data_IF_269462038106
#
_entry.id   IF_269462038106
#
_cell.length_a   1.000
_cell.length_b   1.000
_cell.length_c   1.000
_cell.angle_alpha   90.00
_cell.angle_beta   90.00
_cell.angle_gamma   90.00
#
_symmetry.space_group_name_H-M   'P 1'
#
loop_
_entity.id
_entity.type
_entity.pdbx_description
1 polymer ?
#
# COMPACT_ATOMS: atom_id res chain seq x y z
N UNK A 1 -42.33 -37.34 -6.66
CA UNK A 1 -41.48 -36.58 -7.82
C UNK A 1 -41.98 -35.59 -8.40
N UNK A 2 -42.40 -34.82 -8.79
CA UNK A 2 -42.91 -33.66 -9.28
C UNK A 2 -42.20 -32.61 -9.52
N UNK A 3 -41.93 -31.94 -11.55
CA UNK A 3 -40.96 -31.15 -10.95
C UNK A 3 -41.81 -29.79 -11.09
N UNK A 4 -40.51 -28.91 -10.21
CA UNK A 4 -40.74 -27.58 -9.70
C UNK A 4 -40.29 -26.73 -10.83
N UNK A 5 -41.35 -25.84 -11.40
CA UNK A 5 -41.21 -24.53 -12.70
C UNK A 5 -40.54 -23.35 -12.33
N UNK A 6 -41.00 -22.98 -11.34
CA UNK A 6 -41.26 -21.26 -10.71
C UNK A 6 -40.87 -21.39 -8.82
N UNK A 7 -39.97 -20.80 -9.08
CA UNK A 7 -39.44 -19.87 -7.55
C UNK A 7 -39.16 -18.29 -7.49
N UNK A 8 -40.14 -18.08 -6.44
CA UNK A 8 -40.33 -16.69 -5.87
C UNK A 8 -39.18 -16.52 -5.23
N UNK A 9 -38.86 -15.97 -5.17
CA UNK A 9 -37.64 -15.42 -3.77
C UNK A 9 -38.90 -14.15 -3.19
N UNK A 10 -39.19 -14.47 -2.32
CA UNK A 10 -40.05 -13.51 -0.99
C UNK A 10 -39.47 -13.09 -0.25
N UNK A 11 -38.89 -12.03 -0.03
CA UNK A 11 -38.61 -11.19 0.58
C UNK A 11 -39.35 -10.57 2.11
N UNK A 12 -39.56 -11.46 3.23
CA UNK A 12 -40.54 -10.45 3.78
C UNK A 12 -39.81 -9.68 4.82
N UNK A 13 -40.31 -8.11 4.65
CA UNK A 13 -39.67 -7.33 5.73
C UNK A 13 -40.20 -7.51 7.35
N UNK A 14 -39.56 -7.36 7.83
CA UNK A 14 -39.72 -7.42 9.71
C UNK A 14 -41.34 -6.91 9.80
N UNK A 15 -41.69 -5.12 9.07
CA UNK A 15 -42.85 -5.13 9.23
C UNK A 15 -44.24 -5.86 8.93
N UNK A 16 -43.84 -6.83 7.61
CA UNK A 16 -44.35 -7.47 7.14
C UNK A 16 -44.17 -8.80 8.47
N UNK A 17 -43.60 -9.30 8.42
CA UNK A 17 -43.55 -10.70 9.27
C UNK A 17 -44.29 -10.50 10.24
N UNK A 18 -44.22 -8.85 11.04
CA UNK A 18 -45.10 -8.86 12.34
C UNK A 18 -46.30 -8.86 12.05
N UNK A 19 -46.89 -8.44 11.10
CA UNK A 19 -48.34 -8.50 10.80
C UNK A 19 -48.86 -9.67 10.57
N UNK A 20 -47.97 -10.79 10.16
CA UNK A 20 -48.41 -12.39 10.75
C UNK A 20 -48.77 -13.14 12.06
N UNK A 21 -48.13 -12.17 12.97
CA UNK A 21 -48.62 -12.73 14.23
C UNK A 21 -48.94 -12.06 15.19
N UNK A 22 -50.29 -12.76 14.97
CA UNK A 22 -51.64 -11.93 15.55
C UNK A 22 -51.95 -13.35 16.36
N UNK A 23 -52.81 -12.35 17.61
CA UNK A 23 -53.96 -13.34 17.71
C UNK A 23 -55.16 -12.88 17.49
N UNK A 24 -55.77 -13.81 16.79
CA UNK A 24 -56.94 -14.44 15.98
C UNK A 24 -57.97 -14.80 16.25
N UNK A 25 -59.00 -14.61 15.50
CA UNK A 25 -60.15 -15.96 15.31
C UNK A 25 -59.89 -17.01 14.81
N UNK A 26 -59.60 -17.75 14.87
CA UNK A 26 -59.51 -19.05 14.23
C UNK A 26 -60.84 -19.75 13.49
N UNK A 27 -61.08 -19.98 12.46
CA UNK A 27 -62.19 -20.21 11.48
C UNK A 27 -61.81 -21.65 10.98
N UNK A 28 -62.35 -22.94 11.69
CA UNK A 28 -61.74 -24.37 11.26
C UNK A 28 -62.98 -24.66 9.70
N UNK A 29 -61.66 -24.82 9.11
CA UNK A 29 -62.15 -26.03 7.72
C UNK A 29 -62.84 -27.31 7.68
N UNK A 30 -63.56 -27.56 7.63
CA UNK A 30 -64.31 -29.08 7.18
C UNK A 30 -62.92 -30.25 7.43
N UNK A 31 -63.67 -30.97 7.93
CA UNK A 31 -62.10 -31.78 8.10
C UNK A 31 -60.93 -31.45 8.88
N UNK A 32 -60.83 -30.78 9.29
CA UNK A 32 -60.08 -30.12 10.52
C UNK A 32 -60.04 -31.61 11.63
N UNK A 33 -59.50 -32.10 12.09
CA UNK A 33 -59.08 -32.89 13.11
C UNK A 33 -58.39 -32.96 14.63
N UNK A 34 -58.78 -33.00 15.72
CA UNK A 34 -58.50 -33.21 17.24
C UNK A 34 -57.67 -34.33 17.67
N UNK A 35 -56.75 -35.04 17.98
CA UNK A 35 -56.01 -36.24 17.61
C UNK A 35 -56.53 -37.22 17.13
N UNK A 36 -56.79 -36.74 15.80
CA UNK A 36 -57.04 -37.72 14.14
C UNK A 36 -59.00 -37.76 14.41
N UNK A 37 -59.56 -37.46 15.05
CA UNK A 37 -60.60 -37.18 15.05
C UNK A 37 -61.18 -36.04 15.15
N UNK A 38 -62.07 -36.06 13.66
CA UNK A 38 -62.47 -34.61 12.97
C UNK A 38 -63.83 -33.91 13.71
N UNK A 39 -63.69 -32.61 13.83
CA UNK A 39 -63.89 -31.86 14.17
C UNK A 39 -65.16 -30.88 13.74
N UNK A 40 -66.60 -31.14 14.47
CA UNK A 40 -67.74 -31.00 13.53
C UNK A 40 -67.54 -29.26 13.47
N UNK A 41 -67.68 -29.41 12.30
CA UNK A 41 -68.23 -27.35 12.08
C UNK A 41 -69.41 -27.37 10.65
N UNK A 42 -69.25 -26.55 10.76
CA UNK A 42 -70.44 -25.41 9.90
C UNK A 42 -71.54 -25.55 10.55
N UNK A 43 -72.79 -25.21 10.38
CA UNK A 43 -74.43 -24.98 10.34
C UNK A 43 -74.63 -26.14 11.19
N UNK A 44 -75.24 -26.15 12.72
CA UNK A 44 -76.19 -26.91 13.09
C UNK A 44 -77.65 -26.72 13.23
N UNK A 45 -78.28 -27.16 12.43
CA UNK A 45 -79.95 -26.87 12.43
C UNK A 45 -80.85 -27.76 13.06
N UNK A 46 -80.37 -28.77 13.96
CA UNK A 46 -81.04 -29.89 14.51
C UNK A 46 -80.15 -29.99 16.27
N UNK A 47 -80.81 -29.66 16.88
CA UNK A 47 -80.27 -29.98 18.45
C UNK A 47 -80.90 -31.43 18.74
N UNK A 48 -80.11 -32.30 18.96
CA UNK A 48 -79.92 -33.84 19.48
C UNK A 48 -79.96 -33.53 21.15
N UNK A 49 -80.78 -33.40 21.92
CA UNK A 49 -80.46 -33.49 23.39
C UNK A 49 -79.55 -34.53 23.47
N UNK A 50 -78.22 -34.98 23.43
CA UNK A 50 -77.29 -36.00 23.32
C UNK A 50 -77.30 -36.80 24.85
N UNK A 51 -78.02 -36.08 25.76
CA UNK A 51 -77.35 -36.06 27.85
C UNK A 51 -76.63 -37.02 28.01
N UNK A 52 -75.19 -36.66 27.43
CA UNK A 52 -73.90 -37.21 28.28
C UNK A 52 -73.67 -37.04 29.66
N UNK A 53 -73.12 -37.79 30.45
CA UNK A 53 -73.02 -37.85 31.57
C UNK A 53 -71.34 -37.11 31.60
N UNK A 54 -71.03 -36.60 32.87
CA UNK A 54 -69.91 -35.79 32.88
C UNK A 54 -69.07 -36.48 32.76
N UNK A 55 -68.75 -38.08 32.75
CA UNK A 55 -67.49 -38.63 32.36
C UNK A 55 -67.03 -39.14 30.97
N UNK A 56 -68.23 -38.90 30.04
CA UNK A 56 -68.07 -38.40 28.90
C UNK A 56 -67.97 -37.42 28.21
N UNK A 57 -68.27 -36.17 28.91
CA UNK A 57 -67.94 -34.78 28.89
C UNK A 57 -66.40 -34.81 28.73
N UNK A 58 -66.10 -35.33 29.84
CA UNK A 58 -64.32 -35.24 30.15
C UNK A 58 -63.69 -35.71 29.08
N UNK A 59 -64.51 -37.07 28.59
CA UNK A 59 -63.26 -37.20 27.28
C UNK A 59 -63.79 -36.90 26.09
N UNK A 60 -64.32 -35.65 26.28
CA UNK A 60 -63.92 -34.64 24.91
C UNK A 60 -63.18 -33.52 24.84
N UNK A 61 -62.97 -32.92 26.29
CA UNK A 61 -62.09 -32.14 26.50
C UNK A 61 -60.67 -32.69 26.58
N UNK A 62 -60.08 -32.41 25.42
CA UNK A 62 -58.53 -33.16 25.30
C UNK A 62 -57.67 -31.96 24.38
N UNK A 63 -56.36 -31.83 25.47
CA UNK A 63 -55.41 -31.29 24.91
C UNK A 63 -54.96 -32.09 23.96
N UNK A 64 -55.16 -31.79 22.52
CA UNK A 64 -54.59 -32.12 21.79
C UNK A 64 -53.72 -31.96 20.44
N UNK A 65 -52.97 -32.89 19.57
CA UNK A 65 -52.33 -32.21 18.58
C UNK A 65 -54.03 -31.94 17.16
N UNK A 66 -53.80 -30.36 16.97
CA UNK A 66 -54.87 -30.10 15.98
C UNK A 66 -53.91 -30.24 14.74
N UNK A 67 -55.01 -30.69 13.53
CA UNK A 67 -54.71 -30.77 12.31
C UNK A 67 -55.21 -30.36 11.52
N UNK A 68 -54.81 -29.28 11.15
CA UNK A 68 -55.65 -28.04 10.28
C UNK A 68 -55.87 -28.60 8.97
N UNK A 69 -57.07 -28.21 8.13
CA UNK A 69 -57.39 -28.89 6.49
C UNK A 69 -57.74 -27.92 5.96
N UNK A 70 -57.33 -27.78 5.07
CA UNK A 70 -56.78 -26.50 3.50
C UNK A 70 -58.57 -25.86 3.67
N UNK A 71 -58.07 -24.60 3.82
CA UNK A 71 -59.24 -23.57 3.54
C UNK A 71 -59.13 -22.81 5.23
N UNK A 72 -58.92 -23.20 5.88
CA UNK A 72 -58.82 -22.77 7.27
C UNK A 72 -58.28 -21.43 7.34
N UNK A 73 -58.75 -20.90 8.42
CA UNK A 73 -58.61 -18.80 7.99
C UNK A 73 -58.27 -18.64 9.38
N UNK A 74 -57.35 -17.60 9.63
CA UNK A 74 -56.88 -16.96 11.13
C UNK A 74 -57.32 -15.51 10.18
N UNK A 75 -57.89 -14.83 11.27
CA UNK A 75 -58.74 -13.57 11.50
C UNK A 75 -58.99 -13.24 9.14
N UNK A 76 -59.41 -14.33 8.91
CA UNK A 76 -59.89 -14.36 7.67
C UNK A 76 -58.90 -14.73 6.33
N UNK A 77 -57.40 -14.74 6.77
CA UNK A 77 -56.49 -14.99 5.57
C UNK A 77 -56.66 -16.46 6.17
N UNK A 78 -56.14 -17.23 4.99
CA UNK A 78 -56.06 -18.65 4.94
C UNK A 78 -55.01 -18.96 5.39
N UNK A 79 -54.55 -19.86 6.04
CA UNK A 79 -53.32 -20.32 6.86
C UNK A 79 -52.87 -21.64 6.02
N UNK A 80 -51.29 -21.34 5.35
CA UNK A 80 -51.03 -22.37 4.33
C UNK A 80 -50.97 -23.86 5.53
N UNK A 81 -51.71 -24.80 4.35
CA UNK A 81 -52.28 -26.10 5.08
C UNK A 81 -51.00 -27.57 3.93
N UNK A 82 -50.88 -28.13 4.71
CA UNK A 82 -50.28 -29.24 3.52
C UNK A 82 -49.10 -29.38 3.41
N UNK A 83 -48.23 -30.21 2.51
CA UNK A 83 -46.41 -30.45 2.12
C UNK A 83 -45.65 -29.66 1.62
N UNK A 84 -45.16 -28.72 2.46
CA UNK A 84 -44.28 -27.97 1.69
C UNK A 84 -43.15 -28.75 0.97
N UNK A 85 -42.69 -28.96 -0.07
CA UNK A 85 -41.95 -29.40 -0.53
C UNK A 85 -40.57 -28.46 -1.52
N UNK A 86 -40.80 -27.34 -1.17
CA UNK A 86 -39.74 -26.24 -1.60
C UNK A 86 -39.35 -25.61 -0.14
N UNK A 87 -37.80 -26.02 -0.22
CA UNK A 87 -37.23 -24.84 0.18
C UNK A 87 -36.78 -23.56 -0.32
N UNK A 88 -36.80 -22.19 0.27
CA UNK A 88 -36.29 -21.13 -0.13
C UNK A 88 -35.04 -20.64 0.57
N UNK A 89 -33.73 -21.50 0.19
CA UNK A 89 -32.13 -21.15 0.48
C UNK A 89 -32.17 -20.08 -0.29
N UNK A 90 -31.48 -19.03 0.91
CA UNK A 90 -30.99 -17.61 0.21
C UNK A 90 -29.82 -17.66 -0.03
N UNK A 91 -29.32 -18.93 -0.55
CA UNK A 91 -27.75 -18.80 -0.93
C UNK A 91 -27.94 -17.91 -2.10
N UNK A 92 -26.44 -17.04 -1.90
CA UNK A 92 -26.05 -16.19 -3.22
C UNK A 92 -25.34 -16.97 -4.24
N UNK A 93 -25.05 -16.89 -5.49
CA UNK A 93 -24.47 -17.08 -6.66
C UNK A 93 -23.26 -16.92 -7.04
N UNK A 94 -22.57 -17.38 -6.62
CA UNK A 94 -20.95 -17.29 -7.62
C UNK A 94 -21.02 -15.98 -8.31
N UNK A 95 -22.17 -15.72 -9.26
CA UNK A 95 -21.67 -14.44 -9.73
C UNK A 95 -22.16 -13.34 -9.18
N UNK A 96 -23.03 -13.44 -7.36
CA UNK A 96 -23.04 -12.18 -7.05
C UNK A 96 -21.88 -12.60 -5.93
N UNK A 97 -21.46 -13.43 -5.47
CA UNK A 97 -20.31 -13.03 -4.81
C UNK A 97 -18.84 -12.59 -5.56
N UNK A 98 -18.71 -13.20 -6.96
CA UNK A 98 -17.59 -12.22 -7.49
C UNK A 98 -17.94 -10.42 -8.01
N UNK A 99 -19.68 -10.34 -7.70
CA UNK A 99 -19.28 -9.01 -7.68
C UNK A 99 -19.26 -8.45 -6.60
N UNK A 100 -19.34 -8.79 -5.40
CA UNK A 100 -19.15 -8.39 -4.44
C UNK A 100 -17.68 -8.51 -4.14
N UNK A 101 -16.56 -9.45 -4.59
CA UNK A 101 -15.01 -9.51 -5.02
C UNK A 101 -14.41 -8.96 -6.09
N UNK A 102 -14.46 -7.85 -5.83
CA UNK A 102 -14.18 -7.30 -7.20
C UNK A 102 -12.12 -7.35 -6.93
N UNK A 103 -11.77 -7.63 -8.16
CA UNK A 103 -10.55 -7.17 -8.02
C UNK A 103 -9.68 -5.91 -8.38
N UNK A 104 -10.56 -4.89 -7.30
CA UNK A 104 -9.91 -3.47 -7.60
C UNK A 104 -9.06 -3.16 -6.79
N UNK A 105 -8.00 -2.03 -7.06
CA UNK A 105 -7.52 -2.03 -6.36
C UNK A 105 -7.59 -1.34 -4.98
N UNK A 106 -6.98 -1.86 -4.01
CA UNK A 106 -7.22 -1.44 -2.36
C UNK A 106 -5.96 -0.43 -2.20
N UNK A 107 -7.25 0.74 -1.74
CA UNK A 107 -6.15 2.32 -0.93
C UNK A 107 -6.09 1.91 0.31
N UNK A 108 -4.41 1.72 0.29
CA UNK A 108 -3.98 1.43 1.51
C UNK A 108 -3.58 3.13 2.21
N UNK A 109 -4.51 3.49 3.40
CA UNK A 109 -3.87 4.10 4.45
C UNK A 109 -2.45 4.84 5.22
N UNK A 110 -1.95 5.27 5.51
CA UNK A 110 -0.78 5.52 6.32
C UNK A 110 -1.09 4.52 7.26
N UNK A 111 0.34 3.72 7.38
CA UNK A 111 0.21 3.04 8.75
C UNK A 111 -1.01 1.42 8.51
N UNK A 112 -1.70 0.97 7.16
CA UNK A 112 -2.12 0.03 7.00
C UNK A 112 -0.80 -1.40 7.07
N UNK A 113 -1.18 -2.26 7.54
CA UNK A 113 -0.77 -3.79 7.50
C UNK A 113 -1.25 -5.15 6.85
N UNK A 114 -0.48 -5.69 6.57
CA UNK A 114 -0.57 -7.13 6.02
C UNK A 114 -0.26 -7.75 7.00
N UNK A 115 -1.21 -8.61 7.29
CA UNK A 115 -0.89 -9.58 8.32
C UNK A 115 -0.02 -9.07 9.88
N UNK A 116 -0.39 -8.00 10.04
CA UNK A 116 0.59 -7.62 11.13
C UNK A 116 1.25 -6.75 10.91
N UNK A 117 2.27 -7.12 9.96
CA UNK A 117 3.16 -6.52 9.50
C UNK A 117 3.00 -4.61 8.87
N UNK A 118 3.60 -3.74 9.08
CA UNK A 118 3.64 -2.52 8.57
C UNK A 118 3.92 -2.89 7.07
N UNK A 119 2.95 -2.33 6.38
CA UNK A 119 3.14 -1.80 5.07
C UNK A 119 4.08 -0.58 4.68
N UNK A 120 5.29 -0.58 4.79
CA UNK A 120 6.32 0.54 4.32
C UNK A 120 6.43 0.87 2.82
N UNK A 121 6.04 2.10 2.82
CA UNK A 121 6.30 2.51 1.38
C UNK A 121 7.16 4.23 2.09
N UNK A 122 8.18 4.30 0.51
CA UNK A 122 8.81 5.38 0.77
C UNK A 122 10.15 4.92 -0.59
N UNK A 123 10.77 6.12 -0.26
CA UNK A 123 12.14 5.54 -1.10
C UNK A 123 13.06 6.01 -0.11
N UNK A 124 14.62 5.48 -0.34
CA UNK A 124 15.76 5.77 0.40
C UNK A 124 16.41 6.35 -1.00
N UNK A 125 17.38 8.03 -0.62
CA UNK A 125 18.42 8.38 -1.43
C UNK A 125 19.17 9.20 -0.53
N UNK A 126 20.43 9.01 -1.47
CA UNK A 126 21.33 10.12 -0.61
C UNK A 126 21.61 11.12 -0.87
N UNK A 127 21.48 12.56 -0.45
CA UNK A 127 22.01 13.87 -0.79
C UNK A 127 23.41 14.54 -0.64
N UNK A 128 23.38 13.82 -1.98
CA UNK A 128 25.38 14.40 -1.95
C UNK A 128 25.39 15.69 -1.84
N UNK A 129 26.05 16.58 -0.95
CA UNK A 129 26.48 17.64 -0.60
C UNK A 129 25.65 18.39 0.55
N UNK A 130 25.02 17.87 1.30
CA UNK A 130 24.06 18.44 2.14
C UNK A 130 24.26 17.94 3.70
N UNK A 131 23.93 17.92 4.67
CA UNK A 131 23.61 17.53 5.98
C UNK A 131 22.23 17.10 5.95
N UNK A 132 21.09 17.76 5.52
CA UNK A 132 20.22 17.85 5.48
C UNK A 132 19.01 17.53 4.78
N UNK A 133 17.92 17.25 4.64
CA UNK A 133 17.28 16.41 3.30
C UNK A 133 16.15 17.57 2.92
N UNK A 134 15.52 17.59 1.69
CA UNK A 134 15.09 18.70 1.09
C UNK A 134 13.58 18.07 1.27
N UNK A 135 12.95 19.43 1.10
CA UNK A 135 11.09 19.23 1.39
C UNK A 135 10.98 18.45 2.41
N UNK A 136 10.26 17.11 2.28
CA UNK A 136 9.36 16.71 3.10
C UNK A 136 10.09 15.79 3.57
N UNK A 137 11.17 15.24 3.18
CA UNK A 137 12.35 13.98 3.65
C UNK A 137 12.69 14.32 4.91
N UNK A 138 12.67 12.83 5.65
CA UNK A 138 13.51 12.86 6.71
C UNK A 138 14.91 12.79 6.92
N UNK A 139 15.92 13.57 7.39
CA UNK A 139 17.14 12.96 6.96
C UNK A 139 17.58 11.62 7.98
N UNK A 140 17.58 10.44 7.80
CA UNK A 140 17.95 9.22 8.81
C UNK A 140 19.50 9.21 9.54
N UNK A 141 20.06 10.08 8.62
CA UNK A 141 21.43 10.45 9.43
C UNK A 141 22.51 11.52 8.41
N UNK A 142 23.08 12.23 8.96
CA UNK A 142 24.09 13.31 8.02
C UNK A 142 25.60 12.61 8.10
N UNK A 143 26.22 12.88 7.63
CA UNK A 143 27.62 12.38 7.66
C UNK A 143 28.63 12.87 6.61
N UNK A 144 29.91 12.16 6.24
CA UNK A 144 30.83 12.86 5.37
C UNK A 144 31.03 11.92 4.37
N UNK A 145 31.09 12.48 2.74
CA UNK A 145 31.51 11.64 1.39
C UNK A 145 32.69 11.17 1.52
N UNK A 146 32.90 9.77 1.48
CA UNK A 146 34.15 9.09 1.49
C UNK A 146 34.18 8.24 0.84
N UNK A 147 35.24 7.69 -0.38
CA UNK A 147 35.85 7.51 -1.16
C UNK A 147 37.52 6.65 -1.06
N UNK A 148 37.65 6.11 -2.18
CA UNK A 148 39.27 5.75 -2.54
C UNK A 148 40.12 6.96 -2.90
N UNK A 149 41.48 6.75 -2.23
CA UNK A 149 42.18 7.73 -2.68
C UNK A 149 42.31 7.81 -3.67
N UNK A 150 42.99 9.49 -4.48
CA UNK A 150 42.95 9.02 -5.80
C UNK A 150 44.30 8.84 -6.63
N UNK A 151 45.06 8.75 -6.02
CA UNK A 151 46.54 8.03 -6.91
C UNK A 151 46.30 6.55 -6.39
N UNK A 152 45.28 6.08 -5.90
CA UNK A 152 45.31 4.29 -5.81
C UNK A 152 43.87 3.30 -6.42
N UNK A 153 44.66 3.12 -7.72
CA UNK A 153 43.99 1.93 -8.29
C UNK A 153 43.27 0.98 -8.33
N UNK A 154 42.88 0.43 -6.50
CA UNK A 154 42.43 -0.27 -5.84
C UNK A 154 41.92 0.16 -4.82
N UNK A 155 40.92 -0.95 -4.03
CA UNK A 155 40.05 -0.25 -2.89
C UNK A 155 38.87 0.02 -2.88
N UNK A 156 38.02 1.14 -2.71
CA UNK A 156 36.80 2.06 -2.89
C UNK A 156 36.54 2.78 -4.03
N UNK A 157 35.57 1.90 -5.16
CA UNK A 157 35.56 2.87 -6.32
C UNK A 157 34.07 3.97 -6.62
N UNK A 158 33.00 3.19 -5.33
CA UNK A 158 31.79 3.55 -5.70
C UNK A 158 32.11 5.12 -4.07
N UNK A 159 30.64 6.04 -4.02
CA UNK A 159 31.19 6.97 -2.88
C UNK A 159 30.32 6.19 -1.93
N UNK A 160 30.88 6.43 -0.04
CA UNK A 160 29.78 6.20 0.61
C UNK A 160 29.50 7.30 1.53
N UNK A 161 28.19 7.51 2.07
CA UNK A 161 27.86 8.37 3.12
C UNK A 161 27.82 7.81 4.40
N UNK A 162 28.44 7.80 4.81
CA UNK A 162 29.71 7.69 6.36
C UNK A 162 28.90 8.47 7.19
N UNK A 163 28.60 7.75 8.34
CA UNK A 163 27.85 8.51 9.32
C UNK A 163 28.83 9.51 10.28
N UNK A 164 28.42 10.04 10.85
CA UNK A 164 29.43 11.71 11.24
C UNK A 164 30.06 10.62 12.58
N UNK A 165 29.05 10.06 13.04
CA UNK A 165 29.30 9.28 14.35
C UNK A 165 29.81 7.51 14.39
N UNK A 166 30.83 6.92 13.74
CA UNK A 166 31.10 5.92 13.52
C UNK A 166 30.67 4.97 15.00
N UNK A 167 30.38 3.45 14.73
CA UNK A 167 30.75 2.58 15.86
C UNK A 167 31.75 1.71 14.90
N UNK A 168 32.45 1.11 16.09
CA UNK A 168 33.45 0.23 16.04
C UNK A 168 33.50 -1.43 16.87
N UNK A 169 33.33 -2.22 16.25
CA UNK A 169 32.80 -3.58 17.15
C UNK A 169 34.52 -4.51 17.46
N UNK A 170 35.34 -4.83 16.53
CA UNK A 170 36.29 -4.94 16.63
C UNK A 170 37.37 -4.32 15.70
N UNK A 171 38.95 -3.81 16.53
CA UNK A 171 39.21 -2.85 15.72
C UNK A 171 41.12 -3.49 16.47
N UNK A 172 42.39 -2.81 14.77
CA UNK A 172 43.21 -3.10 15.48
C UNK A 172 43.87 -1.45 14.89
N UNK A 173 44.98 -0.71 15.52
CA UNK A 173 45.32 0.53 15.10
C UNK A 173 46.52 0.33 14.04
N UNK A 174 46.84 -1.00 14.03
CA UNK A 174 47.73 -0.94 13.35
C UNK A 174 47.41 -0.87 11.56
N UNK A 175 48.88 -0.01 11.00
CA UNK A 175 48.44 -0.20 9.67
C UNK A 175 48.83 -1.65 8.83
N UNK A 176 47.37 -1.81 7.79
CA UNK A 176 47.20 -3.15 7.49
C UNK A 176 47.07 -3.14 5.87
N UNK A 177 47.03 -2.02 5.45
CA UNK A 177 47.27 -1.93 4.12
C UNK A 177 45.97 -2.04 3.44
N UNK A 178 45.21 -2.47 3.61
CA UNK A 178 43.94 -3.39 3.32
C UNK A 178 43.19 -2.04 2.27
N UNK A 179 41.38 -2.40 2.67
CA UNK A 179 40.87 -1.54 1.34
C UNK A 179 40.36 0.19 2.51
N UNK A 180 41.57 0.56 2.06
CA UNK A 180 41.31 2.29 2.57
C UNK A 180 40.03 3.43 1.88
N UNK A 181 39.51 3.84 2.86
CA UNK A 181 38.56 5.07 2.83
C UNK A 181 38.80 6.12 3.60
N UNK A 182 38.50 7.21 2.57
CA UNK A 182 39.14 8.60 2.83
C UNK A 182 38.19 9.30 2.86
N UNK A 183 37.97 10.66 3.55
CA UNK A 183 37.12 11.65 3.66
C UNK A 183 37.50 12.45 1.79
N UNK A 184 36.40 12.97 1.56
CA UNK A 184 36.20 13.30 -0.02
C UNK A 184 36.42 14.88 0.05
N UNK A 185 37.25 15.28 -0.66
CA UNK A 185 37.76 17.25 -1.10
C UNK A 185 36.70 17.11 -2.43
N UNK A 186 36.27 18.74 -2.44
CA UNK A 186 35.79 19.23 -3.70
C UNK A 186 37.35 19.73 -4.23
N UNK A 187 37.55 19.88 -5.14
CA UNK A 187 38.64 20.33 -6.30
C UNK A 187 37.88 20.86 -6.79
N UNK A 188 37.65 22.41 -6.93
CA UNK A 188 36.94 23.42 -7.28
C UNK A 188 37.55 24.54 -7.83
N UNK A 189 39.25 24.09 -8.11
CA UNK A 189 39.91 25.33 -8.49
C UNK A 189 39.80 26.09 -10.06
N UNK A 190 39.49 27.00 -10.02
CA UNK A 190 39.31 27.95 -11.25
C UNK A 190 40.16 27.14 -12.71
N UNK A 191 41.31 26.82 -12.48
CA UNK A 191 42.24 26.58 -13.21
C UNK A 191 41.59 25.05 -13.93
N UNK A 192 40.58 24.51 -13.04
CA UNK A 192 40.42 22.68 -13.09
C UNK A 192 39.43 22.30 -13.44
N UNK A 193 38.43 23.54 -12.82
CA UNK A 193 36.92 23.86 -12.82
C UNK A 193 36.33 24.83 -13.58
N UNK A 194 35.30 24.45 -14.57
CA UNK A 194 34.73 25.56 -15.13
C UNK A 194 33.24 26.38 -14.25
N UNK A 195 33.03 26.14 -13.32
CA UNK A 195 31.51 26.07 -12.38
C UNK A 195 32.32 27.15 -11.25
N UNK A 196 31.42 28.12 -11.70
CA UNK A 196 32.28 29.60 -11.02
C UNK A 196 31.67 29.78 -9.81
N UNK A 197 30.71 28.89 -9.24
CA UNK A 197 29.44 29.21 -8.20
C UNK A 197 30.14 28.33 -7.08
N UNK A 198 31.02 27.21 -7.27
CA UNK A 198 31.80 26.37 -6.78
C UNK A 198 32.95 26.12 -6.26
N UNK A 199 33.75 27.51 -6.90
CA UNK A 199 35.45 27.83 -6.65
C UNK A 199 35.55 28.15 -5.43
N UNK A 200 34.89 28.54 -4.13
CA UNK A 200 34.83 28.93 -3.03
C UNK A 200 34.33 27.57 -2.38
N UNK A 201 34.51 26.54 -2.66
CA UNK A 201 34.33 24.69 -2.25
C UNK A 201 35.84 24.35 -2.05
N UNK A 202 36.69 25.09 -3.09
CA UNK A 202 38.14 24.10 -3.04
C UNK A 202 38.70 23.91 -2.09
N UNK A 203 39.18 22.64 -1.70
CA UNK A 203 40.52 21.96 -0.34
C UNK A 203 39.50 21.50 0.89
N UNK A 204 37.69 21.63 0.88
CA UNK A 204 37.05 21.42 1.86
C UNK A 204 36.56 20.17 1.50
N UNK A 205 35.66 19.50 2.96
CA UNK A 205 35.48 18.58 2.89
C UNK A 205 34.06 18.17 2.36
N UNK A 206 33.81 17.21 1.86
CA UNK A 206 32.32 16.90 1.16
C UNK A 206 31.31 16.54 2.20
N UNK A 207 30.36 17.22 2.46
CA UNK A 207 29.10 16.24 3.58
C UNK A 207 28.16 15.70 2.44
N UNK A 208 27.08 15.05 3.52
CA UNK A 208 26.13 14.20 2.62
C UNK A 208 25.19 13.72 3.84
N UNK A 209 24.15 13.36 3.33
CA UNK A 209 23.02 12.62 3.83
C UNK A 209 22.15 11.28 3.33
N UNK A 210 21.39 10.50 4.36
CA UNK A 210 20.43 9.67 3.62
C UNK A 210 19.08 10.08 4.29
N UNK A 211 18.38 10.14 2.81
CA UNK A 211 16.98 10.77 3.18
C UNK A 211 15.72 9.91 2.80
N UNK A 212 15.26 9.31 3.34
CA UNK A 212 13.82 8.91 3.40
C UNK A 212 12.30 9.31 3.41
N UNK A 213 11.76 9.26 2.31
CA UNK A 213 10.62 10.54 1.81
C UNK A 213 9.00 9.55 1.67
N UNK A 214 8.61 9.13 2.68
CA UNK A 214 7.54 7.99 2.97
C UNK A 214 6.36 8.20 1.58
N UNK A 215 6.31 9.60 0.71
CA UNK A 215 5.26 9.76 0.15
C UNK A 215 6.02 9.33 -1.58
N UNK A 216 7.11 8.65 -1.73
CA UNK A 216 7.41 8.28 -2.52
C UNK A 216 7.21 6.81 -2.83
N UNK A 217 7.65 6.18 -4.03
CA UNK A 217 7.63 4.77 -4.12
C UNK A 217 8.84 4.68 -5.11
N UNK A 218 9.08 5.04 -5.95
CA UNK A 218 10.42 5.04 -6.51
C UNK A 218 11.18 6.28 -7.03
N UNK A 219 12.77 6.26 -7.28
CA UNK A 219 13.61 6.95 -7.27
C UNK A 219 14.81 6.77 -8.31
N UNK A 220 14.89 8.29 -9.26
CA UNK A 220 16.15 7.79 -10.34
C UNK A 220 16.86 9.02 -10.15
N UNK A 221 18.24 8.98 -10.84
CA UNK A 221 19.02 10.02 -11.24
C UNK A 221 18.84 10.41 -12.22
N UNK A 222 18.37 11.49 -12.48
CA UNK A 222 18.54 12.62 -14.22
C UNK A 222 19.74 12.61 -14.77
N UNK A 223 20.65 11.88 -15.36
CA UNK A 223 22.17 12.27 -15.88
C UNK A 223 21.69 13.41 -17.13
N UNK A 224 22.50 14.74 -16.67
CA UNK A 224 22.33 15.67 -18.26
C UNK A 224 21.52 16.63 -17.98
N UNK A 225 20.63 16.69 -17.31
CA UNK A 225 19.70 17.47 -17.23
C UNK A 225 19.28 17.91 -15.54
N UNK A 226 19.04 19.16 -15.32
CA UNK A 226 18.70 19.70 -13.77
C UNK A 226 16.80 19.53 -13.40
N UNK A 227 16.22 18.90 -14.66
CA UNK A 227 14.94 18.25 -14.78
C UNK A 227 14.18 17.71 -13.83
N UNK A 228 13.26 17.08 -13.65
CA UNK A 228 12.79 16.12 -14.01
C UNK A 228 11.18 15.77 -14.50
N UNK A 229 10.58 14.04 -15.52
CA UNK A 229 9.61 14.00 -16.57
C UNK A 229 8.60 14.75 -15.72
N UNK A 230 7.59 14.87 -16.58
CA UNK A 230 6.16 15.37 -16.14
C UNK A 230 5.75 14.73 -15.38
N UNK A 231 5.44 15.41 -14.41
CA UNK A 231 4.76 14.48 -13.15
C UNK A 231 5.54 13.15 -12.08
N UNK A 232 6.98 14.22 -12.59
CA UNK A 232 7.96 13.66 -11.24
C UNK A 232 8.66 14.51 -10.18
N UNK A 233 8.56 14.46 -8.99
CA UNK A 233 9.26 15.62 -8.27
C UNK A 233 10.47 15.27 -8.69
N UNK A 234 11.24 16.74 -8.15
CA UNK A 234 12.42 17.15 -8.38
C UNK A 234 12.79 17.09 -6.43
N UNK A 235 13.90 15.72 -6.12
CA UNK A 235 14.18 15.89 -4.72
C UNK A 235 15.42 17.02 -4.57
N UNK A 236 16.29 17.12 -5.63
CA UNK A 236 17.40 18.12 -5.72
C UNK A 236 18.25 18.05 -7.02
N UNK A 237 18.85 19.61 -7.29
CA UNK A 237 19.80 19.30 -8.44
C UNK A 237 20.63 19.66 -8.36
N UNK A 238 21.85 19.25 -9.13
CA UNK A 238 23.60 19.61 -9.31
C UNK A 238 24.14 19.11 -10.24
N UNK A 239 25.32 19.19 -10.04
CA UNK A 239 26.32 18.59 -11.00
C UNK A 239 26.61 17.45 -10.75
N UNK A 240 27.08 17.09 -12.00
CA UNK A 240 27.89 15.12 -11.95
C UNK A 240 29.07 15.56 -11.68
N UNK A 241 29.81 14.59 -10.97
CA UNK A 241 30.94 14.69 -10.29
C UNK A 241 31.50 13.20 -10.25
N UNK A 242 32.98 13.17 -10.66
CA UNK A 242 34.04 12.39 -10.28
C UNK A 242 35.11 12.27 -9.74
N UNK A 243 36.00 11.42 -9.85
CA UNK A 243 37.22 11.67 -9.96
C UNK A 243 38.02 12.26 -10.85
N UNK A 244 38.95 12.66 -10.92
CA UNK A 244 39.91 13.21 -12.41
C UNK A 244 39.95 12.94 -13.58
N UNK A 245 39.94 13.01 -14.50
CA UNK A 245 40.19 11.65 -15.75
C UNK A 245 41.52 11.02 -15.78
N UNK A 246 42.33 12.08 -15.26
CA UNK A 246 44.46 11.81 -14.98
C UNK A 246 44.32 11.02 -14.23
N UNK A 247 43.70 10.89 -12.89
CA UNK A 247 44.04 9.92 -11.43
C UNK A 247 44.13 8.42 -11.73
N UNK A 248 44.77 7.80 -11.61
CA UNK A 248 44.78 6.21 -11.77
C UNK A 248 43.67 5.42 -10.84
N UNK A 249 43.27 5.97 -9.85
CA UNK A 249 41.38 5.50 -9.66
C UNK A 249 40.61 6.06 -10.56
N UNK A 250 39.57 4.90 -10.60
CA UNK A 250 38.43 5.12 -10.97
C UNK A 250 37.67 5.10 -10.23
N UNK A 251 36.10 5.71 -10.46
CA UNK A 251 35.18 5.91 -9.76
C UNK A 251 33.88 6.03 -9.83
N UNK A 252 32.74 5.95 -9.30
CA UNK A 252 31.19 6.14 -9.82
C UNK A 252 31.19 7.68 -9.89
N UNK A 253 30.42 8.13 -10.84
CA UNK A 253 29.55 9.44 -10.93
C UNK A 253 28.35 9.71 -9.96
N UNK A 254 28.30 10.59 -9.07
CA UNK A 254 27.63 11.13 -8.32
C UNK A 254 26.64 12.34 -8.33
N UNK A 255 25.42 12.85 -8.31
CA UNK A 255 24.41 14.09 -9.02
C UNK A 255 25.01 14.36 -7.42
N UNK A 256 25.83 15.29 -7.51
CA UNK A 256 25.99 16.49 -6.08
C UNK A 256 25.88 17.47 -5.85
N UNK A 257 24.59 18.43 -4.76
CA UNK A 257 23.79 19.19 -4.89
C UNK A 257 24.60 20.49 -5.72
N UNK A 258 23.81 21.19 -6.01
CA UNK A 258 23.83 22.64 -6.96
C UNK A 258 24.50 23.90 -6.16
N UNK A 259 24.36 23.60 -4.54
CA UNK A 259 25.06 24.63 -3.18
C UNK A 259 25.24 23.48 -2.14
N UNK A 260 26.55 22.97 -2.46
CA UNK A 260 26.96 21.57 -1.13
C UNK A 260 27.68 22.34 -0.32
N UNK A 261 27.43 21.86 0.98
CA UNK A 261 28.07 22.02 2.15
C UNK A 261 29.33 21.63 2.57
N UNK A 262 30.20 22.61 2.93
CA UNK A 262 31.76 22.17 3.06
C UNK A 262 31.74 22.29 4.69
N UNK A 263 32.74 21.30 4.80
CA UNK A 263 33.41 21.20 6.15
C UNK A 263 34.53 21.32 6.05
N UNK A 264 35.44 22.10 7.48
CA UNK A 264 36.81 22.02 7.61
C UNK A 264 37.72 23.45 7.22
N UNK A 265 38.71 23.55 6.88
CA UNK A 265 39.36 24.33 6.74
C UNK A 265 40.04 24.52 5.04
N UNK A 266 40.36 25.29 4.66
CA UNK A 266 40.39 25.09 2.97
C UNK A 266 42.10 24.65 3.34
N UNK A 267 42.35 23.37 3.31
CA UNK A 267 43.41 22.61 4.17
C UNK A 267 43.52 21.49 2.57
N UNK A 268 44.52 21.11 1.88
CA UNK A 268 44.98 20.23 0.72
C UNK A 268 45.12 18.90 1.39
N UNK A 269 44.31 18.15 2.09
CA UNK A 269 44.49 16.84 2.07
C UNK A 269 44.66 15.57 1.82
N UNK A 270 44.25 16.06 0.10
CA UNK A 270 44.53 15.23 -0.37
C UNK A 270 44.00 13.61 -0.74
N UNK A 271 42.80 13.14 -0.16
CA UNK A 271 41.97 12.00 0.18
C UNK A 271 41.79 10.92 -1.23
N UNK A 272 39.94 10.95 -0.83
CA UNK A 272 39.69 10.95 -1.94
C UNK A 272 38.90 12.35 -2.75
N UNK A 273 38.83 12.72 -4.23
CA UNK A 273 38.66 13.95 -4.94
C UNK A 273 37.32 13.85 -5.42
N UNK A 274 36.70 14.97 -5.30
CA UNK A 274 35.49 15.62 -6.27
C UNK A 274 35.83 16.89 -7.37
N UNK A 275 35.73 16.57 -8.55
CA UNK A 275 35.56 17.25 -9.55
C UNK A 275 34.22 17.15 -10.49
N UNK A 276 34.20 18.54 -10.93
CA UNK A 276 32.90 18.33 -11.81
C UNK A 276 33.11 17.49 -13.26
N UNK A 277 31.89 17.09 -13.71
CA UNK A 277 32.32 16.30 -15.16
C UNK A 277 31.76 17.12 -16.27
N UNK A 278 33.02 16.57 -17.23
CA UNK A 278 32.63 17.62 -18.74
C UNK A 278 32.58 16.99 -19.78
N UNK A 279 31.77 17.52 -20.78
CA UNK A 279 31.76 16.48 -21.59
C UNK A 279 32.78 16.49 -23.00
N UNK A 280 33.69 15.18 -22.67
CA UNK A 280 34.32 15.35 -23.95
C UNK A 280 33.80 14.78 -25.23
N UNK A 281 33.73 15.45 -26.45
CA UNK A 281 32.77 15.44 -28.34
C UNK A 281 33.91 15.43 -28.80
N UNK A 282 34.71 14.31 -29.61
CA UNK A 282 34.91 14.46 -30.83
C UNK A 282 34.31 13.85 -32.30
N UNK A 283 34.44 14.08 -33.22
CA UNK A 283 33.97 13.14 -34.48
C UNK A 283 32.28 13.88 -35.04
N UNK A 284 32.31 13.49 -35.98
CA UNK A 284 30.93 13.98 -36.69
C UNK A 284 29.79 13.42 -36.38
N UNK A 285 30.08 11.90 -36.03
CA UNK A 285 28.62 11.46 -35.82
C UNK A 285 28.19 11.33 -34.08
N UNK A 286 28.26 12.48 -33.04
CA UNK A 286 28.18 12.33 -32.23
C UNK A 286 27.31 13.93 -31.96
N UNK A 287 26.02 13.83 -31.23
CA UNK A 287 25.40 15.23 -31.02
C UNK A 287 26.46 16.70 -30.04
N UNK A 288 27.23 16.98 -30.35
CA UNK A 288 28.01 17.51 -29.89
C UNK A 288 27.42 19.49 -29.75
N UNK A 289 26.38 19.51 -30.43
CA UNK A 289 25.46 20.67 -30.68
C UNK A 289 24.58 20.61 -29.05
N UNK A 290 23.92 19.43 -28.75
CA UNK A 290 23.46 19.42 -27.06
C UNK A 290 24.30 19.05 -26.49
N UNK A 291 25.38 18.58 -26.27
CA UNK A 291 26.39 17.94 -25.66
C UNK A 291 27.75 18.52 -26.27
N UNK A 292 27.72 19.94 -25.69
CA UNK A 292 28.41 20.87 -25.93
C UNK A 292 30.08 20.44 -25.24
N UNK A 293 31.29 20.39 -26.20
CA UNK A 293 32.20 20.44 -25.68
C UNK A 293 32.94 21.04 -24.56
N UNK A 294 33.62 20.52 -23.55
CA UNK A 294 34.20 21.20 -22.82
C UNK A 294 33.02 21.90 -21.34
N UNK A 295 31.90 21.53 -21.79
CA UNK A 295 30.81 21.83 -21.13
C UNK A 295 30.48 20.81 -19.57
N UNK A 296 30.53 21.40 -18.08
CA UNK A 296 29.67 20.77 -17.54
C UNK A 296 28.72 20.24 -17.07
N UNK A 297 28.40 18.74 -16.76
CA UNK A 297 27.06 18.00 -16.83
C UNK A 297 26.10 18.53 -15.86
N UNK A 298 24.87 18.95 -16.04
CA UNK A 298 23.95 19.17 -14.50
C UNK A 298 23.25 17.82 -14.26
N UNK A 299 22.41 17.45 -13.14
CA UNK A 299 21.88 16.29 -12.59
C UNK A 299 20.79 16.57 -12.17
N UNK A 300 19.61 15.88 -11.64
CA UNK A 300 18.83 15.78 -10.57
C UNK A 300 18.42 14.61 -10.27
N UNK A 301 18.06 14.60 -9.19
CA UNK A 301 17.65 13.52 -8.28
C UNK A 301 15.96 13.75 -8.28
N UNK A 302 15.40 12.60 -8.83
CA UNK A 302 14.06 12.55 -9.29
C UNK A 302 13.10 11.65 -8.55
N UNK A 303 11.77 11.61 -7.79
CA UNK A 303 11.16 10.61 -7.49
C UNK A 303 9.41 10.95 -7.93
N UNK A 304 8.83 9.71 -7.89
CA UNK A 304 7.82 9.72 -8.04
C UNK A 304 6.58 8.84 -6.77
#
# INVERSE_FOLDING_TARGET
TGSHTVDTNTQLSNAQVDAYVVNGALSLAAGTTLNGATISTGSHTVDTNTQLSNAQVDAYVVNGALSLAAGTTLNGATISTGSHTVDTNTQLSNAQVDAYVVNAPIGLAAGSTIGGEGIHRGIVYTHWGQVACPGSATTMYAGWIMGGHYTQGGGIASWQCMHESPNFREYNDANHDGALLYFTEFEMQPAVNGVAMLENRNDYEARCSRCYEPNRNVEFVMWGRDDCPSGWNIEYQGFIMADRHLHPRNSEAICVNRNPEIHGENLNHNGALLYTTEIECSGSNIDCQNYVYNREVVCAVCSK
#
